data_IF_050334431272
#
_entry.id   IF_050334431272
#
_cell.length_a   1.000
_cell.length_b   1.000
_cell.length_c   1.000
_cell.angle_alpha   90.00
_cell.angle_beta   90.00
_cell.angle_gamma   90.00
#
_symmetry.space_group_name_H-M   'P 1'
#
loop_
_entity.id
_entity.type
_entity.pdbx_description
1 polymer ?
#
# COMPACT_ATOMS: atom_id res chain seq x y z
N UNK A 1 -9.77 4.18 24.20
CA UNK A 1 -9.36 2.27 24.11
C UNK A 1 -7.79 2.30 24.34
N UNK A 2 -7.75 1.31 24.66
CA UNK A 2 -6.00 0.57 24.49
C UNK A 2 -5.61 0.94 23.22
N UNK A 3 -4.21 1.05 23.30
CA UNK A 3 -3.43 0.45 22.20
C UNK A 3 -3.55 -1.20 21.78
N UNK A 4 -3.98 -1.15 20.24
CA UNK A 4 -4.65 -2.29 19.72
C UNK A 4 -3.30 -2.27 18.46
N UNK A 5 -2.58 -4.03 18.42
CA UNK A 5 -1.61 -4.22 17.17
C UNK A 5 -2.99 -5.14 16.37
N UNK A 6 -3.00 -4.95 14.91
CA UNK A 6 -3.39 -6.02 14.25
C UNK A 6 -3.87 -7.18 14.84
N UNK A 7 -3.09 -7.85 15.13
CA UNK A 7 -3.05 -9.51 15.80
C UNK A 7 -4.30 -9.49 16.51
N UNK A 8 -4.15 -8.37 17.93
CA UNK A 8 -5.02 -8.41 19.17
C UNK A 8 -6.34 -7.97 19.19
N UNK A 9 -6.41 -6.73 17.60
CA UNK A 9 -7.47 -6.65 17.21
C UNK A 9 -8.46 -7.65 16.30
N UNK A 10 -7.71 -8.22 15.44
CA UNK A 10 -8.42 -9.64 14.45
C UNK A 10 -9.34 -10.54 16.05
N UNK A 11 -8.18 -11.04 16.58
CA UNK A 11 -8.53 -12.17 17.97
C UNK A 11 -9.84 -10.98 18.46
N UNK A 12 -9.97 -9.82 18.88
CA UNK A 12 -11.28 -9.50 19.25
C UNK A 12 -12.34 -9.25 18.59
N UNK A 13 -12.14 -9.10 16.89
CA UNK A 13 -13.19 -9.16 16.16
C UNK A 13 -13.87 -10.55 15.58
N UNK A 14 -12.96 -11.67 15.38
CA UNK A 14 -13.15 -12.73 15.77
C UNK A 14 -14.23 -13.62 16.97
N UNK A 15 -13.48 -13.18 18.14
CA UNK A 15 -14.40 -13.41 19.43
C UNK A 15 -15.79 -13.07 19.39
N UNK A 16 -16.00 -11.92 18.75
CA UNK A 16 -17.39 -11.01 18.85
C UNK A 16 -18.24 -11.60 17.76
N UNK A 17 -17.32 -11.81 16.30
CA UNK A 17 -18.22 -12.24 15.76
C UNK A 17 -17.86 -13.84 14.83
N UNK A 18 -18.19 -14.89 15.44
CA UNK A 18 -17.48 -16.13 15.24
C UNK A 18 -17.65 -15.95 13.68
N UNK A 19 -18.74 -15.86 13.17
CA UNK A 19 -19.15 -16.15 12.09
C UNK A 19 -18.25 -15.52 10.68
N UNK A 20 -16.97 -14.94 11.14
CA UNK A 20 -16.12 -14.35 10.36
C UNK A 20 -15.05 -15.29 9.88
N UNK A 21 -14.86 -16.23 11.18
CA UNK A 21 -13.81 -17.56 11.42
C UNK A 21 -14.64 -18.90 11.05
N UNK A 22 -15.42 -19.52 10.43
CA UNK A 22 -16.38 -20.07 10.66
C UNK A 22 -15.99 -21.67 11.04
N UNK A 23 -14.68 -21.70 11.10
CA UNK A 23 -14.14 -23.47 11.12
C UNK A 23 -12.89 -22.99 11.95
N UNK A 24 -12.89 -21.79 12.88
CA UNK A 24 -12.22 -21.61 13.84
C UNK A 24 -10.78 -21.65 13.72
N UNK A 25 -10.27 -21.04 12.82
CA UNK A 25 -8.80 -21.36 12.15
C UNK A 25 -7.80 -20.53 13.09
N UNK A 26 -6.71 -20.66 13.32
CA UNK A 26 -6.14 -20.09 13.58
C UNK A 26 -6.10 -18.45 13.59
N UNK A 27 -5.82 -17.65 14.24
CA UNK A 27 -5.65 -16.73 13.83
C UNK A 27 -4.34 -15.79 13.31
N UNK A 28 -3.42 -16.51 14.37
CA UNK A 28 -2.19 -16.28 13.79
C UNK A 28 -1.50 -16.49 12.22
N UNK A 29 -2.22 -17.51 12.10
CA UNK A 29 -2.15 -18.68 10.70
C UNK A 29 -2.08 -17.94 9.67
N UNK A 30 -3.63 -17.35 9.92
CA UNK A 30 -4.45 -16.34 8.98
C UNK A 30 -3.82 -15.34 8.83
N UNK A 31 -3.04 -14.58 9.34
CA UNK A 31 -2.31 -13.73 9.71
C UNK A 31 -1.35 -13.66 8.85
N UNK A 32 -0.83 -15.07 8.97
CA UNK A 32 0.82 -14.82 8.70
C UNK A 32 0.97 -15.18 6.97
N UNK A 33 -0.39 -16.35 6.52
CA UNK A 33 -0.75 -16.32 5.08
C UNK A 33 -1.08 -14.91 3.95
N UNK A 34 -1.74 -13.70 5.07
CA UNK A 34 -2.34 -12.95 4.55
C UNK A 34 -0.96 -12.15 4.17
N UNK A 35 0.10 -12.32 5.34
CA UNK A 35 0.73 -11.62 4.97
C UNK A 35 1.85 -11.85 3.63
N UNK A 36 1.85 -13.24 3.86
CA UNK A 36 2.82 -13.62 2.38
C UNK A 36 2.30 -13.12 1.13
N UNK A 37 0.70 -13.59 1.04
CA UNK A 37 0.04 -13.06 -0.43
C UNK A 37 -0.06 -11.46 -0.43
N UNK A 38 -0.13 -10.74 0.54
CA UNK A 38 0.57 -9.05 0.72
C UNK A 38 1.57 -8.73 0.09
N UNK A 39 2.93 -9.43 0.32
CA UNK A 39 4.06 -9.86 -0.32
C UNK A 39 4.11 -9.56 -1.60
N UNK A 40 3.53 -10.31 -2.29
CA UNK A 40 3.07 -10.91 -3.60
C UNK A 40 2.46 -9.45 -4.49
N UNK A 41 1.73 -8.70 -3.66
CA UNK A 41 1.06 -7.86 -4.78
C UNK A 41 1.66 -6.68 -5.41
N UNK A 42 1.48 -6.60 -6.85
CA UNK A 42 2.90 -5.43 -7.76
C UNK A 42 2.07 -3.91 -7.11
N UNK A 43 3.19 -3.41 -7.03
CA UNK A 43 3.08 -2.06 -6.46
C UNK A 43 3.29 -1.31 -7.61
N UNK A 44 2.53 0.37 -7.60
CA UNK A 44 2.85 1.28 -8.64
C UNK A 44 2.07 2.29 -8.20
N UNK A 45 3.27 3.75 -8.39
CA UNK A 45 3.74 4.75 -8.40
C UNK A 45 4.02 5.59 -8.94
N UNK A 46 4.65 6.75 -8.85
CA UNK A 46 5.54 8.18 -9.66
C UNK A 46 6.41 8.08 -9.65
N UNK A 47 7.69 8.68 -10.00
CA UNK A 47 8.67 9.55 -9.76
C UNK A 47 8.43 11.22 -10.03
N UNK A 48 8.18 12.06 -9.13
CA UNK A 48 7.81 13.47 -9.70
C UNK A 48 9.07 14.63 -9.42
N UNK A 49 9.47 14.59 -11.00
CA UNK A 49 10.54 15.76 -10.99
C UNK A 49 9.76 16.93 -10.69
N UNK A 50 10.48 17.91 -10.53
CA UNK A 50 10.26 19.70 -11.13
C UNK A 50 11.01 20.36 -11.67
N UNK A 51 10.40 21.37 -12.33
CA UNK A 51 10.48 21.39 -13.48
C UNK A 51 12.01 21.75 -14.07
N UNK A 52 12.65 21.65 -13.47
CA UNK A 52 13.99 21.42 -13.70
C UNK A 52 15.36 20.51 -13.70
N UNK A 53 14.15 19.41 -13.22
CA UNK A 53 14.48 17.94 -13.26
C UNK A 53 15.81 17.89 -12.21
N UNK A 54 16.33 18.52 -11.54
CA UNK A 54 16.97 18.64 -10.42
C UNK A 54 16.86 18.14 -9.03
N UNK A 55 15.47 17.80 -8.87
CA UNK A 55 14.73 17.78 -7.76
C UNK A 55 13.43 16.15 -7.39
N UNK A 56 13.66 15.57 -6.56
CA UNK A 56 12.65 14.30 -6.79
C UNK A 56 11.53 14.58 -5.53
N UNK A 57 9.94 14.60 -5.35
CA UNK A 57 9.49 14.12 -4.40
C UNK A 57 9.59 12.79 -4.06
N UNK A 58 10.06 12.59 -2.55
CA UNK A 58 9.91 11.39 -1.83
C UNK A 58 8.99 11.53 -0.68
N UNK A 59 8.67 10.41 -0.16
CA UNK A 59 7.83 9.96 1.06
C UNK A 59 8.20 9.66 2.19
N UNK A 60 7.82 10.03 3.43
CA UNK A 60 8.84 8.98 4.62
C UNK A 60 7.47 8.26 5.47
N UNK A 61 7.55 7.31 5.44
CA UNK A 61 6.65 6.81 6.84
C UNK A 61 6.82 6.72 8.11
N UNK A 62 6.36 7.02 8.98
CA UNK A 62 6.24 7.16 10.46
C UNK A 62 7.46 6.31 11.09
N UNK A 63 7.25 4.85 10.99
CA UNK A 63 7.62 3.84 11.58
C UNK A 63 8.60 3.20 10.55
N UNK A 64 8.74 3.33 9.21
CA UNK A 64 9.99 3.29 8.82
C UNK A 64 11.54 4.16 8.90
N UNK A 65 12.00 4.34 10.10
CA UNK A 65 12.42 5.44 10.39
C UNK A 65 13.32 5.71 10.26
N UNK A 66 13.71 5.47 8.56
CA UNK A 66 14.92 5.92 8.46
C UNK A 66 14.74 6.09 6.44
N UNK A 67 14.04 5.39 5.99
CA UNK A 67 13.20 5.11 4.72
C UNK A 67 12.60 6.25 3.90
N UNK A 68 13.20 6.74 2.90
CA UNK A 68 12.83 8.09 2.39
C UNK A 68 12.49 6.92 0.80
N UNK A 69 11.53 7.02 0.10
CA UNK A 69 11.01 6.64 -1.07
C UNK A 69 10.09 7.08 -1.68
N UNK A 70 10.03 6.87 -3.33
CA UNK A 70 8.55 7.09 -3.67
C UNK A 70 7.28 7.05 -3.66
N UNK A 71 6.43 7.91 -3.94
CA UNK A 71 5.07 7.30 -3.65
C UNK A 71 4.96 6.76 -4.37
N UNK A 72 3.78 5.31 -3.44
CA UNK A 72 3.71 4.27 -4.28
C UNK A 72 2.51 3.36 -3.62
N UNK A 73 1.93 2.68 -3.94
CA UNK A 73 1.48 1.45 -2.99
C UNK A 73 0.76 0.51 -3.74
N UNK A 74 -0.52 -0.44 -3.73
CA UNK A 74 -0.63 -2.00 -3.90
C UNK A 74 -1.88 -1.55 -4.90
N UNK A 75 -1.88 -2.38 -6.18
CA UNK A 75 -3.09 -2.50 -7.34
C UNK A 75 -4.12 -3.28 -6.71
N UNK A 76 -5.55 -2.70 -6.83
CA UNK A 76 -6.42 -3.55 -6.22
C UNK A 76 -7.22 -3.87 -7.42
N UNK A 77 -7.94 -4.76 -7.19
CA UNK A 77 -8.73 -5.65 -8.05
C UNK A 77 -9.24 -4.92 -9.46
N UNK A 78 -8.39 -5.33 -10.93
CA UNK A 78 -8.95 -4.94 -12.07
C UNK A 78 -8.71 -3.07 -12.23
N UNK A 79 -7.58 -2.79 -11.19
CA UNK A 79 -7.30 -1.61 -11.75
C UNK A 79 -5.90 -1.26 -12.45
N UNK A 80 -6.08 -0.63 -12.92
CA UNK A 80 -4.74 -0.37 -14.52
C UNK A 80 -3.67 0.27 -13.93
N UNK A 81 -2.69 0.02 -14.21
CA UNK A 81 -1.19 0.36 -13.18
C UNK A 81 -1.17 1.26 -13.17
N UNK A 82 -1.17 2.70 -14.20
CA UNK A 82 -0.93 3.97 -14.41
C UNK A 82 -2.39 4.40 -13.17
N UNK A 83 -3.75 4.49 -13.20
CA UNK A 83 -4.63 4.51 -12.73
C UNK A 83 -4.33 4.11 -11.05
N UNK A 84 -3.81 3.01 -10.18
CA UNK A 84 -3.52 2.71 -9.20
C UNK A 84 -2.08 3.94 -8.96
N UNK A 85 -1.08 3.78 -9.50
CA UNK A 85 0.08 5.05 -9.58
C UNK A 85 -0.83 6.24 -8.92
N UNK A 86 -1.76 7.05 -9.70
CA UNK A 86 -2.11 8.25 -9.42
C UNK A 86 -3.13 7.71 -8.21
N UNK A 87 -3.47 6.97 -8.05
CA UNK A 87 -4.15 7.04 -6.44
C UNK A 87 -3.13 7.21 -5.59
N UNK A 88 -2.51 6.21 -5.54
CA UNK A 88 -1.20 6.02 -4.71
C UNK A 88 -0.64 7.66 -4.27
N UNK A 89 -0.34 8.15 -5.48
CA UNK A 89 0.36 9.57 -5.11
C UNK A 89 -0.41 10.59 -4.44
N UNK A 90 -1.99 9.96 -4.65
CA UNK A 90 -2.53 11.37 -4.01
C UNK A 90 -2.95 11.03 -2.77
N UNK A 91 -3.14 9.65 -2.46
CA UNK A 91 -3.43 9.30 -1.15
C UNK A 91 -2.32 9.77 -0.11
N UNK A 92 -0.70 9.34 -0.49
CA UNK A 92 0.47 9.85 0.11
C UNK A 92 0.66 11.51 0.41
N UNK A 93 0.39 12.01 -0.86
CA UNK A 93 1.21 13.34 -1.21
C UNK A 93 -0.20 14.39 -1.49
N UNK A 94 -1.45 14.01 -1.46
CA UNK A 94 -2.54 14.79 -1.93
C UNK A 94 -2.33 15.82 -3.18
N UNK A 95 -1.25 15.10 -4.62
CA UNK A 95 -1.32 15.33 -5.60
C UNK A 95 -2.00 14.78 -6.29
N UNK A 96 -2.87 15.26 -7.52
CA UNK A 96 -3.18 14.96 -8.36
C UNK A 96 -2.64 14.88 -9.75
N UNK A 97 -2.03 13.20 -10.40
CA UNK A 97 -1.03 13.48 -11.17
C UNK A 97 -2.08 12.82 -12.64
N UNK A 98 -3.19 12.56 -12.94
CA UNK A 98 -3.82 12.36 -14.10
C UNK A 98 -3.32 12.60 -15.17
N UNK A 99 -3.15 14.15 -15.10
CA UNK A 99 -2.98 14.87 -16.26
C UNK A 99 -1.18 14.64 -16.63
N UNK A 100 -0.89 14.45 -16.22
CA UNK A 100 0.73 14.57 -16.17
C UNK A 100 1.14 13.05 -16.48
N UNK A 101 0.46 12.13 -15.71
CA UNK A 101 1.12 10.52 -15.82
C UNK A 101 1.30 10.10 -17.44
N UNK A 102 2.63 9.31 -18.13
CA UNK A 102 1.90 9.06 -19.43
C UNK A 102 2.43 7.54 -18.84
N UNK A 103 1.44 6.46 -18.88
CA UNK A 103 1.16 5.49 -19.13
C UNK A 103 2.37 4.25 -19.85
N UNK A 104 3.07 4.94 -20.75
CA UNK A 104 4.20 4.40 -22.10
C UNK A 104 5.60 4.74 -21.30
N UNK A 105 5.59 5.75 -20.18
CA UNK A 105 7.03 6.41 -19.51
C UNK A 105 7.45 5.27 -18.59
N UNK A 106 7.63 4.49 -18.00
CA UNK A 106 7.95 3.86 -16.67
C UNK A 106 9.53 3.12 -16.64
N UNK A 107 9.53 2.28 -15.33
CA UNK A 107 10.70 1.95 -14.69
C UNK A 107 9.89 0.63 -13.90
N UNK A 108 10.29 -0.73 -14.79
CA UNK A 108 9.95 -1.96 -14.31
C UNK A 108 11.42 -2.59 -13.46
N UNK A 109 11.19 -2.35 -12.47
CA UNK A 109 12.48 -3.46 -12.26
C UNK A 109 12.08 -5.14 -11.88
N UNK A 110 12.51 -5.76 -13.33
CA UNK A 110 12.17 -7.77 -13.19
C UNK A 110 13.17 -8.02 -12.27
#
# INVERSE_FOLDING_TARGET
>A
LPQCGIRDFAKAVFSHCPFLLPQGEDVQKVLDEWKEYKMGVPTYGAIILDETLENVLLVQGYLAKSGWGFPKGKVNKEEAPHDCAAREVFEETGFDIKDFINKDDYIELR
#
